data_IF_127167136244
#
_entry.id   IF_127167136244
#
_cell.length_a   1.000
_cell.length_b   1.000
_cell.length_c   1.000
_cell.angle_alpha   90.00
_cell.angle_beta   90.00
_cell.angle_gamma   90.00
#
_symmetry.space_group_name_H-M   'P 1'
#
loop_
_entity.id
_entity.type
_entity.pdbx_description
1 polymer ?
#
# COMPACT_ATOMS: atom_id res chain seq x y z
N UNK A 1 3.88 17.33 -6.48
CA UNK A 1 3.43 17.15 -8.12
C UNK A 1 2.59 16.48 -8.18
N UNK A 2 1.44 17.01 -8.91
CA UNK A 2 0.50 16.20 -9.04
C UNK A 2 -0.10 16.05 -10.78
N UNK A 3 -0.25 15.05 -11.02
CA UNK A 3 -1.11 14.82 -12.44
C UNK A 3 -1.51 13.65 -12.52
N UNK A 4 -3.22 14.52 -13.68
CA UNK A 4 -4.08 13.81 -13.89
C UNK A 4 -3.58 12.33 -14.50
N UNK A 5 -3.86 11.99 -14.20
CA UNK A 5 -3.56 10.09 -15.63
C UNK A 5 -4.84 9.28 -16.18
N UNK A 6 -6.97 9.58 -15.67
CA UNK A 6 -7.73 9.43 -16.01
C UNK A 6 -8.51 10.30 -16.00
N UNK A 7 -9.69 10.53 -16.53
CA UNK A 7 -10.54 11.66 -16.64
C UNK A 7 -12.01 11.01 -16.59
N UNK A 8 -12.52 10.06 -16.57
CA UNK A 8 -13.72 9.61 -16.50
C UNK A 8 -13.28 8.13 -15.75
N UNK A 9 -13.22 7.90 -14.65
CA UNK A 9 -13.36 8.97 -13.52
C UNK A 9 -12.22 9.58 -13.58
N UNK A 10 -12.28 11.29 -12.31
CA UNK A 10 -10.76 11.79 -12.28
C UNK A 10 -9.89 10.96 -11.58
N UNK A 11 -9.06 10.36 -11.56
CA UNK A 11 -8.06 10.59 -11.16
C UNK A 11 -6.54 10.73 -11.46
N UNK A 12 -6.29 11.00 -10.26
CA UNK A 12 -4.72 11.47 -9.91
C UNK A 12 -3.93 11.36 -9.15
N UNK A 13 -2.43 11.62 -9.17
CA UNK A 13 -1.45 11.17 -9.13
C UNK A 13 -0.91 11.96 -8.31
N UNK A 14 -0.75 11.74 -7.33
CA UNK A 14 0.08 12.81 -6.12
C UNK A 14 1.61 11.76 -5.95
N UNK A 15 2.66 12.56 -6.63
CA UNK A 15 3.98 11.97 -5.81
C UNK A 15 4.27 12.35 -4.47
N UNK A 16 4.65 11.66 -3.76
CA UNK A 16 4.91 11.58 -2.48
C UNK A 16 6.61 11.26 -2.34
N UNK A 17 7.59 12.30 -2.21
CA UNK A 17 9.03 12.03 -2.06
C UNK A 17 9.13 11.18 -1.10
N UNK A 18 10.30 10.29 -0.99
CA UNK A 18 10.75 9.32 -0.02
C UNK A 18 12.60 9.63 0.17
N UNK A 19 12.55 10.91 1.35
CA UNK A 19 13.58 11.14 1.70
C UNK A 19 14.46 10.16 1.95
N UNK A 20 15.92 9.91 1.50
CA UNK A 20 17.13 9.26 1.21
C UNK A 20 16.90 7.52 1.10
N UNK A 21 15.98 7.83 0.83
CA UNK A 21 15.64 6.42 -0.23
C UNK A 21 15.51 5.21 -1.42
N UNK A 22 16.47 4.36 -1.93
CA UNK A 22 16.75 4.41 -2.79
C UNK A 22 15.38 4.37 -3.98
N UNK A 23 13.73 4.46 -3.62
CA UNK A 23 12.84 4.28 -4.39
C UNK A 23 12.44 5.88 -4.51
N UNK A 24 13.00 6.65 -4.13
CA UNK A 24 12.68 8.11 -3.79
C UNK A 24 11.47 8.77 -3.76
N UNK A 25 10.79 8.48 -4.87
CA UNK A 25 8.87 8.52 -4.49
C UNK A 25 8.11 7.45 -4.19
N UNK A 26 7.16 7.21 -3.63
CA UNK A 26 5.40 6.76 -3.95
C UNK A 26 4.70 7.42 -4.82
N UNK A 27 4.20 7.06 -5.88
CA UNK A 27 2.73 7.58 -6.20
C UNK A 27 1.81 7.41 -5.61
N UNK A 28 1.32 7.86 -4.77
CA UNK A 28 -0.31 7.81 -4.20
C UNK A 28 -1.27 8.24 -4.96
N UNK A 29 -2.19 7.32 -5.57
CA UNK A 29 -3.28 7.77 -6.25
C UNK A 29 -4.19 8.26 -5.64
N UNK A 30 -5.20 9.41 -6.42
CA UNK A 30 -6.59 9.42 -6.03
C UNK A 30 -7.86 9.78 -7.02
N UNK A 31 -8.84 8.84 -6.77
CA UNK A 31 -10.38 9.20 -7.24
C UNK A 31 -11.06 10.43 -6.66
N UNK A 32 -11.44 10.79 -7.70
CA UNK A 32 -11.88 12.42 -7.08
C UNK A 32 -13.28 11.82 -7.45
N UNK A 33 -14.16 11.93 -6.89
CA UNK A 33 -15.65 11.56 -7.11
C UNK A 33 -16.55 12.84 -6.81
N UNK A 34 -17.93 12.66 -7.12
CA UNK A 34 -18.56 13.76 -7.03
C UNK A 34 -19.42 13.35 -5.26
N UNK A 35 -19.39 12.02 -4.69
CA UNK A 35 -20.29 11.81 -3.62
C UNK A 35 -18.97 11.25 -2.41
N UNK A 36 -17.69 11.70 -2.61
CA UNK A 36 -16.58 11.33 -1.98
C UNK A 36 -15.61 11.32 -2.95
N UNK A 37 -14.17 11.03 -2.00
CA UNK A 37 -12.71 10.37 -2.38
C UNK A 37 -12.73 9.52 -2.34
N UNK A 38 -11.36 8.52 -3.21
CA UNK A 38 -10.61 7.57 -2.58
C UNK A 38 -9.36 7.56 -3.15
N UNK A 39 -8.25 7.63 -1.83
CA UNK A 39 -6.81 7.61 -1.62
C UNK A 39 -6.34 6.05 -1.53
N UNK A 40 -5.38 5.87 -2.38
CA UNK A 40 -4.83 4.74 -2.70
C UNK A 40 -3.26 5.05 -2.24
N UNK A 41 -2.78 4.36 -0.95
CA UNK A 41 -1.69 4.19 -0.30
C UNK A 41 -1.26 5.97 0.03
N UNK A 42 -0.06 5.82 0.84
CA UNK A 42 0.16 7.41 1.55
C UNK A 42 1.38 8.07 1.82
N UNK A 43 2.31 7.12 1.75
CA UNK A 43 4.25 7.70 2.17
C UNK A 43 3.99 7.19 3.48
N UNK A 44 5.83 7.12 3.81
CA UNK A 44 6.42 7.15 5.05
C UNK A 44 5.78 7.76 6.43
N UNK A 45 5.39 7.75 7.58
CA UNK A 45 5.21 8.27 8.48
C UNK A 45 6.12 9.59 8.71
N UNK A 46 6.51 10.08 7.76
CA UNK A 46 7.60 11.40 7.87
C UNK A 46 6.91 12.57 7.54
N UNK A 47 7.48 13.67 8.02
CA UNK A 47 7.15 15.57 7.80
C UNK A 47 7.38 15.46 6.61
N UNK A 48 8.22 15.10 5.68
CA UNK A 48 8.18 15.71 3.99
C UNK A 48 6.95 14.45 3.42
N UNK A 49 6.64 13.31 3.41
CA UNK A 49 5.75 12.82 2.66
C UNK A 49 4.42 13.41 3.36
N UNK A 50 3.97 13.24 4.69
CA UNK A 50 2.92 14.24 5.17
C UNK A 50 3.01 15.65 4.41
N UNK A 51 4.18 16.58 4.00
CA UNK A 51 3.55 17.81 3.18
C UNK A 51 2.73 17.25 1.99
N UNK A 52 3.73 16.54 1.58
CA UNK A 52 3.36 16.05 -0.40
C UNK A 52 2.25 15.49 -0.13
N UNK A 53 1.81 14.77 0.38
CA UNK A 53 0.68 14.56 0.63
C UNK A 53 -0.65 15.11 0.85
N UNK A 54 -0.70 16.08 1.47
CA UNK A 54 -1.33 17.04 2.47
C UNK A 54 -1.50 18.32 1.34
N UNK A 55 -0.30 18.35 0.73
CA UNK A 55 -0.72 19.63 -0.32
C UNK A 55 -0.95 19.01 -1.67
N UNK A 56 -1.05 17.73 -2.13
CA UNK A 56 -1.27 17.06 -3.09
C UNK A 56 -2.72 16.91 -3.01
N UNK A 57 -3.38 16.62 -1.89
CA UNK A 57 -4.64 16.98 -1.47
C UNK A 57 -5.70 18.28 -1.44
N UNK A 58 -4.71 18.89 -0.87
CA UNK A 58 -5.09 20.44 -0.83
C UNK A 58 -5.12 21.37 -2.30
N UNK A 59 -4.44 20.90 -3.21
CA UNK A 59 -4.45 21.57 -4.75
C UNK A 59 -5.47 20.48 -5.58
N UNK A 60 -5.87 19.06 -5.02
CA UNK A 60 -7.19 18.75 -5.32
C UNK A 60 -8.72 19.47 -4.86
N UNK A 61 -8.52 19.81 -4.05
CA UNK A 61 -9.25 20.61 -2.62
C UNK A 61 -10.05 19.09 -2.05
N UNK A 62 -9.22 18.34 -1.72
CA UNK A 62 -9.80 17.66 -0.86
C UNK A 62 -9.51 18.00 0.56
N UNK A 63 -10.12 17.75 1.58
CA UNK A 63 -9.96 17.70 2.91
C UNK A 63 -10.23 16.16 3.46
N UNK A 64 -9.21 15.44 4.57
CA UNK A 64 -9.75 14.23 5.62
C UNK A 64 -10.47 14.64 6.26
N UNK A 65 -11.69 13.62 5.82
CA UNK A 65 -13.31 13.44 6.70
C UNK A 65 -13.76 12.34 5.79
N UNK A 66 -14.90 11.88 6.62
CA UNK A 66 -15.60 11.06 6.22
C UNK A 66 -16.29 10.47 5.31
N UNK A 67 -15.97 11.63 4.13
CA UNK A 67 -16.45 11.32 2.74
C UNK A 67 -15.20 10.94 1.86
N UNK A 68 -13.75 10.91 2.29
CA UNK A 68 -12.69 10.29 1.76
C UNK A 68 -12.40 9.04 2.57
N UNK A 69 -12.37 8.72 1.28
CA UNK A 69 -11.64 6.75 1.66
C UNK A 69 -10.58 6.57 1.93
N UNK A 70 -10.13 6.08 2.70
CA UNK A 70 -8.23 5.44 2.43
C UNK A 70 -8.16 3.78 1.78
N UNK A 71 -7.79 3.33 0.69
CA UNK A 71 -7.15 2.33 0.39
C UNK A 71 -5.57 2.19 1.00
N UNK A 72 -5.25 1.10 1.94
CA UNK A 72 -3.93 0.50 1.78
C UNK A 72 -3.83 -0.49 1.33
N UNK A 73 -3.16 -0.71 0.13
CA UNK A 73 -2.80 -1.40 -0.80
C UNK A 73 -2.10 -3.27 -0.07
N UNK A 74 -0.78 -2.79 1.18
CA UNK A 74 -0.59 -3.75 1.75
C UNK A 74 0.64 -2.83 2.87
N UNK A 75 1.48 -3.42 3.95
CA UNK A 75 1.61 -3.35 5.22
C UNK A 75 2.70 -2.06 5.22
N UNK A 76 3.54 -2.18 4.20
CA UNK A 76 4.71 -1.48 3.81
C UNK A 76 4.59 0.09 4.41
N UNK A 77 5.84 0.59 4.99
CA UNK A 77 5.50 1.79 5.46
C UNK A 77 5.59 2.85 5.09
N UNK A 78 6.27 2.86 3.53
CA UNK A 78 5.85 4.04 2.35
C UNK A 78 4.54 4.02 1.69
N UNK A 79 3.85 2.80 2.38
CA UNK A 79 2.38 3.06 1.46
C UNK A 79 1.34 3.19 2.86
N UNK A 80 1.91 2.65 3.54
CA UNK A 80 0.72 2.75 5.04
C UNK A 80 1.25 3.85 6.18
N UNK A 81 2.45 4.36 6.29
CA UNK A 81 3.19 5.39 7.12
C UNK A 81 1.93 6.16 7.38
N UNK A 82 1.16 6.91 6.68
CA UNK A 82 0.42 8.13 7.14
C UNK A 82 -1.14 7.87 7.56
N UNK A 83 -1.22 6.42 7.36
CA UNK A 83 -2.73 5.79 7.72
C UNK A 83 -3.78 6.91 9.16
N UNK A 84 -2.57 6.55 9.74
CA UNK A 84 -2.78 7.71 11.11
C UNK A 84 -3.77 9.36 10.82
N UNK A 85 -3.28 10.41 9.84
CA UNK A 85 -3.50 11.00 9.48
C UNK A 85 -5.08 11.12 8.95
N UNK A 86 -5.31 9.66 8.37
CA UNK A 86 -6.90 9.76 7.75
C UNK A 86 -7.98 9.22 9.20
N UNK A 87 -7.28 8.20 9.93
CA UNK A 87 -7.99 7.30 10.66
C UNK A 87 -7.95 8.71 11.67
N UNK A 88 -7.45 9.20 12.24
CA UNK A 88 -7.33 10.86 13.01
C UNK A 88 -8.65 11.25 12.79
N UNK A 89 -9.19 11.61 11.37
CA UNK A 89 -10.23 12.31 10.85
C UNK A 89 -11.76 11.88 10.80
N UNK A 90 -11.81 10.36 10.79
CA UNK A 90 -13.05 9.74 10.94
C UNK A 90 -12.97 9.63 9.22
N UNK A 91 -11.64 9.04 8.45
CA UNK A 91 -11.74 8.50 7.36
C UNK A 91 -12.05 6.99 6.89
N UNK A 92 -12.78 6.47 6.18
CA UNK A 92 -12.61 4.87 6.39
C UNK A 92 -11.36 4.38 5.57
N UNK A 93 -10.71 3.31 6.48
CA UNK A 93 -9.59 3.01 5.95
C UNK A 93 -10.09 1.04 5.82
N UNK A 94 -9.61 1.07 4.67
CA UNK A 94 -9.70 -0.58 3.99
C UNK A 94 -8.13 -0.59 3.93
N UNK A 95 -7.96 -2.21 4.27
CA UNK A 95 -7.11 -3.28 3.83
C UNK A 95 -7.12 -4.54 4.21
N UNK A 96 -6.11 -5.07 3.56
CA UNK A 96 -6.43 -6.75 4.10
C UNK A 96 -6.44 -7.31 5.26
N UNK A 97 -7.03 -8.11 5.96
CA UNK A 97 -6.64 -8.43 7.37
C UNK A 97 -5.06 -9.23 7.54
N UNK A 98 -4.57 -9.47 6.18
CA UNK A 98 -3.78 -10.28 7.20
C UNK A 98 -2.45 -9.25 7.26
N UNK A 99 -2.35 -8.24 6.36
CA UNK A 99 -1.30 -7.51 6.19
C UNK A 99 -1.89 -6.34 7.51
N UNK A 100 -2.98 -6.61 7.38
CA UNK A 100 -3.31 -5.61 9.38
C UNK A 100 -2.91 -6.42 10.41
N UNK A 101 -2.95 -7.04 10.37
CA UNK A 101 -2.71 -8.46 11.75
C UNK A 101 -0.86 -8.37 11.86
N UNK A 102 -0.13 -8.29 10.72
CA UNK A 102 1.20 -8.17 11.01
C UNK A 102 2.11 -6.84 11.09
N UNK A 103 1.14 -5.41 10.98
CA UNK A 103 1.07 -4.44 11.66
C UNK A 103 1.14 -4.65 13.14
N UNK A 104 -0.08 -4.96 13.81
CA UNK A 104 -0.37 -5.42 14.81
C UNK A 104 0.89 -6.48 15.72
N UNK A 105 1.40 -7.18 14.99
CA UNK A 105 2.32 -7.83 15.59
C UNK A 105 3.30 -7.58 15.46
N UNK A 106 3.73 -6.52 14.70
CA UNK A 106 5.13 -5.80 15.12
C UNK A 106 5.56 -4.97 15.50
N UNK A 107 4.21 -4.88 16.83
CA UNK A 107 4.21 -3.65 17.89
C UNK A 107 5.07 -4.31 18.85
N UNK A 108 5.08 -5.22 19.24
CA UNK A 108 6.04 -6.19 19.99
C UNK A 108 7.68 -6.53 19.77
N UNK A 109 7.83 -6.74 18.58
CA UNK A 109 9.01 -6.84 18.12
C UNK A 109 9.15 -8.44 17.33
N UNK A 110 7.64 -9.35 17.98
CA UNK A 110 7.78 -10.25 17.73
C UNK A 110 8.16 -11.18 15.94
N UNK A 111 7.73 -10.16 15.15
CA UNK A 111 7.48 -10.64 13.62
C UNK A 111 9.16 -10.04 12.94
N UNK A 112 10.24 -9.25 13.82
CA UNK A 112 11.58 -8.45 13.52
C UNK A 112 12.38 -9.70 13.90
N UNK A 113 11.84 -10.23 15.41
CA UNK A 113 12.87 -10.96 16.03
C UNK A 113 12.99 -12.56 14.69
N UNK A 114 11.74 -12.92 14.63
CA UNK A 114 11.15 -13.95 13.58
C UNK A 114 12.27 -13.92 12.23
N UNK A 115 11.99 -12.96 11.64
CA UNK A 115 12.48 -12.10 10.34
C UNK A 115 14.21 -12.37 10.73
N UNK A 116 14.72 -11.73 12.23
CA UNK A 116 16.01 -11.80 12.13
C UNK A 116 16.69 -13.53 12.24
N UNK A 117 15.72 -14.87 13.01
CA UNK A 117 16.09 -15.67 12.91
C UNK A 117 16.29 -16.00 12.10
N UNK A 118 15.13 -16.10 10.91
CA UNK A 118 14.95 -16.83 9.75
C UNK A 118 16.12 -16.31 8.82
N UNK A 119 16.95 -14.99 8.84
CA UNK A 119 17.98 -14.32 8.13
C UNK A 119 19.66 -14.99 8.89
N UNK A 120 19.71 -15.09 9.89
CA UNK A 120 20.21 -16.47 10.84
C UNK A 120 20.22 -17.62 10.24
N UNK A 121 19.45 -18.10 10.26
CA UNK A 121 19.08 -19.98 9.77
C UNK A 121 19.81 -20.07 8.35
N UNK A 122 19.66 -18.80 7.59
CA UNK A 122 19.64 -18.55 6.01
C UNK A 122 21.36 -18.13 5.74
N UNK A 123 21.76 -17.75 7.13
CA UNK A 123 23.36 -17.55 6.83
C UNK A 123 23.50 -16.01 6.86
N UNK A 124 22.60 -15.35 7.27
CA UNK A 124 23.96 -14.17 6.56
C UNK A 124 23.80 -13.58 8.27
N UNK A 125 25.06 -12.83 7.61
CA UNK A 125 26.37 -12.23 8.80
C UNK A 125 25.51 -11.37 9.58
N UNK A 126 25.85 -11.73 11.30
CA UNK A 126 25.22 -10.90 11.80
C UNK A 126 25.05 -9.13 11.91
N UNK A 127 26.31 -8.89 11.46
CA UNK A 127 26.24 -7.37 10.65
C UNK A 127 25.62 -6.97 9.56
N UNK A 128 25.32 -7.62 8.82
CA UNK A 128 24.23 -7.93 7.56
C UNK A 128 22.88 -7.41 8.20
N UNK A 129 22.46 -8.57 8.92
CA UNK A 129 20.98 -8.67 9.69
C UNK A 129 20.84 -6.96 10.29
N UNK A 130 21.85 -6.62 11.60
CA UNK A 130 21.78 -5.37 11.99
C UNK A 130 21.74 -4.60 10.97
N UNK A 131 22.43 -4.06 9.98
CA UNK A 131 21.97 -3.01 8.79
C UNK A 131 20.41 -3.13 8.01
N UNK A 132 19.92 -4.31 8.21
CA UNK A 132 18.55 -4.80 7.68
C UNK A 132 17.97 -4.18 8.17
N UNK A 133 17.78 -4.00 9.76
CA UNK A 133 16.87 -4.05 10.85
C UNK A 133 16.67 -2.71 10.94
N UNK A 134 18.02 -1.67 10.71
CA UNK A 134 17.79 -0.30 10.59
C UNK A 134 17.15 0.56 9.60
N UNK A 135 16.88 -0.26 8.50
CA UNK A 135 16.24 0.67 7.78
C UNK A 135 14.56 1.63 7.77
N UNK A 136 14.42 2.37 7.45
CA UNK A 136 13.55 3.38 7.17
C UNK A 136 12.21 2.27 7.66
N UNK A 137 11.48 1.60 6.98
CA UNK A 137 10.17 0.48 7.00
C UNK A 137 9.98 0.08 8.48
N UNK A 138 10.95 0.06 9.48
CA UNK A 138 10.60 -0.29 10.97
C UNK A 138 10.74 1.32 11.21
N UNK A 139 11.62 2.29 11.25
CA UNK A 139 11.39 3.90 11.95
C UNK A 139 10.06 4.43 11.78
N UNK A 140 9.54 4.34 10.52
CA UNK A 140 8.57 5.14 9.64
C UNK A 140 7.39 4.06 9.43
N UNK A 141 6.96 3.19 10.31
CA UNK A 141 5.44 2.19 9.89
C UNK A 141 4.59 2.85 10.64
N UNK A 142 3.54 2.96 10.47
CA UNK A 142 2.34 3.44 11.08
C UNK A 142 1.98 3.23 12.56
N UNK A 143 1.52 3.98 13.36
CA UNK A 143 0.93 3.25 14.83
C UNK A 143 -0.66 2.37 14.54
N UNK A 144 -0.12 0.96 14.78
CA UNK A 144 -1.18 -0.13 14.29
C UNK A 144 -2.69 0.52 14.90
N UNK A 145 -2.70 1.52 15.59
CA UNK A 145 -3.64 1.06 16.29
C UNK A 145 -4.68 2.49 15.98
N UNK A 146 -5.62 1.72 14.41
CA UNK A 146 -6.51 2.45 13.80
C UNK A 146 -7.85 1.53 13.32
N UNK A 147 -9.29 1.95 13.26
CA UNK A 147 -10.31 1.15 12.80
C UNK A 147 -9.49 0.74 11.14
N UNK A 148 -9.74 -0.91 10.69
CA UNK A 148 -9.77 -1.03 9.64
C UNK A 148 -10.97 -1.39 9.08
N UNK A 149 -12.00 -1.44 7.63
CA UNK A 149 -12.40 -2.21 7.34
C UNK A 149 -11.98 -3.17 6.45
N UNK A 150 -12.18 -3.92 6.76
CA UNK A 150 -10.75 -5.83 6.12
C UNK A 150 -12.01 -6.17 4.91
N UNK A 151 -10.66 -6.22 3.88
CA UNK A 151 -11.28 -6.29 2.03
C UNK A 151 -10.55 -7.85 2.07
N UNK A 152 -11.14 -8.77 1.30
CA UNK A 152 -11.23 -9.77 0.86
C UNK A 152 -10.90 -10.27 -0.62
N UNK A 153 -10.37 -10.79 -1.16
CA UNK A 153 -10.34 -11.02 -3.04
C UNK A 153 -12.01 -11.21 -3.41
N UNK A 154 -11.82 -10.33 -4.34
CA UNK A 154 -13.00 -10.44 -5.37
C UNK A 154 -14.15 -9.51 -4.62
N UNK A 155 -14.04 -8.71 -3.51
CA UNK A 155 -14.61 -8.31 -2.88
C UNK A 155 -15.10 -6.75 -3.72
N UNK A 156 -16.03 -6.23 -4.22
CA UNK A 156 -16.83 -5.01 -4.98
C UNK A 156 -16.84 -3.67 -4.19
N UNK A 157 -16.12 -2.41 -4.09
CA UNK A 157 -16.07 -1.05 -3.14
C UNK A 157 -16.75 -0.24 -4.07
N UNK A 158 -17.85 0.35 -3.67
CA UNK A 158 -18.61 1.49 -4.22
C UNK A 158 -17.79 2.53 -3.35
N UNK A 159 -16.99 2.91 -3.91
CA UNK A 159 -15.74 4.55 -3.45
C UNK A 159 -16.40 5.70 -4.36
N UNK A 160 -15.88 6.70 -4.32
CA UNK A 160 -15.67 7.53 -5.29
C UNK A 160 -16.94 7.76 -6.02
N UNK A 161 -17.57 6.86 -6.55
CA UNK A 161 -18.28 6.59 -7.36
C UNK A 161 -17.92 5.98 -8.38
N UNK A 162 -17.24 4.84 -7.93
CA UNK A 162 -16.78 3.84 -8.89
C UNK A 162 -17.29 2.47 -8.30
N UNK A 163 -17.26 1.58 -9.23
CA UNK A 163 -16.71 0.38 -8.32
C UNK A 163 -15.50 -0.56 -8.66
N UNK A 164 -14.76 -0.69 -7.38
CA UNK A 164 -13.68 -0.97 -7.45
C UNK A 164 -13.53 -2.64 -7.29
N UNK A 165 -12.74 -3.44 -7.90
CA UNK A 165 -12.61 -4.77 -7.64
C UNK A 165 -11.70 -4.84 -6.79
N UNK A 166 -11.51 -5.68 -5.69
CA UNK A 166 -9.99 -5.88 -5.05
C UNK A 166 -9.20 -7.61 -5.35
N UNK A 167 -8.62 -7.27 -5.87
CA UNK A 167 -7.85 -8.64 -6.31
C UNK A 167 -6.65 -8.57 -5.23
N UNK A 168 -6.43 -9.65 -4.30
CA UNK A 168 -5.79 -10.06 -3.79
C UNK A 168 -4.55 -11.08 -3.86
N UNK A 169 -3.40 -10.09 -3.97
CA UNK A 169 -2.20 -10.73 -5.10
C UNK A 169 -0.81 -11.14 -3.69
N UNK A 170 -1.17 -11.93 -3.38
CA UNK A 170 0.03 -11.90 -2.07
C UNK A 170 1.68 -12.43 -2.95
N UNK A 171 2.73 -12.30 -2.05
CA UNK A 171 3.91 -12.99 -2.41
C UNK A 171 5.12 -11.74 -2.18
N UNK A 172 4.81 -10.14 -2.60
CA UNK A 172 5.26 -9.43 -2.09
C UNK A 172 5.32 -8.71 -0.18
N UNK A 173 3.64 -8.77 0.08
CA UNK A 173 3.16 -9.16 1.21
C UNK A 173 2.32 -10.42 1.25
N UNK A 174 2.00 -10.32 2.35
CA UNK A 174 1.02 -11.71 2.61
C UNK A 174 -0.58 -11.28 1.86
N UNK A 175 -0.49 -10.06 2.34
CA UNK A 175 -2.12 -9.41 2.78
C UNK A 175 -1.79 -8.61 1.29
N UNK A 176 -1.11 -8.60 0.18
CA UNK A 176 -0.98 -7.48 -0.99
C UNK A 176 -2.07 -7.69 -1.74
N UNK A 177 -3.29 -6.48 -1.99
CA UNK A 177 -4.15 -6.25 -3.05
C UNK A 177 -4.18 -5.09 -3.72
N UNK A 178 -4.23 -5.38 -5.40
CA UNK A 178 -4.65 -4.38 -6.25
C UNK A 178 -6.21 -4.11 -6.34
N UNK A 179 -6.23 -2.82 -6.92
CA UNK A 179 -7.27 -2.05 -7.29
C UNK A 179 -7.84 -2.45 -8.68
N UNK A 180 -9.32 -2.86 -9.00
CA UNK A 180 -9.12 -2.65 -10.66
C UNK A 180 -10.73 -2.02 -10.52
N UNK A 181 -11.08 -1.15 -11.82
CA UNK A 181 -11.98 -0.60 -12.20
C UNK A 181 -12.11 -1.42 -13.42
N UNK A 182 -13.73 -2.28 -13.80
CA UNK A 182 -14.09 -3.02 -14.71
C UNK A 182 -13.63 -2.44 -15.80
N UNK A 183 -15.27 -1.57 -15.81
CA UNK A 183 -16.03 -0.43 -16.64
C UNK A 183 -14.27 0.41 -17.22
N UNK A 184 -13.60 0.98 -16.94
CA UNK A 184 -12.19 1.90 -17.26
C UNK A 184 -11.22 1.47 -17.57
N UNK A 185 -11.29 -0.36 -17.14
CA UNK A 185 -9.63 -1.31 -17.22
C UNK A 185 -8.66 -0.35 -17.08
N UNK A 186 -8.81 0.27 -15.84
CA UNK A 186 -7.95 0.77 -14.87
C UNK A 186 -7.70 0.13 -13.57
N UNK A 187 -5.73 -0.17 -13.84
CA UNK A 187 -5.28 -1.91 -13.12
C UNK A 187 -4.19 -0.29 -12.07
N UNK A 188 -4.81 -0.62 -10.72
CA UNK A 188 -3.80 0.05 -9.56
C UNK A 188 -3.27 -1.23 -9.03
N UNK A 189 -1.59 -1.50 -9.53
CA UNK A 189 -0.75 -2.44 -9.82
C UNK A 189 -0.11 -2.63 -8.30
N UNK A 190 0.09 -1.59 -7.63
CA UNK A 190 1.18 -1.19 -6.23
C UNK A 190 2.09 -1.98 -6.12
N UNK A 191 2.70 -2.46 -5.73
CA UNK A 191 3.78 -3.37 -5.59
C UNK A 191 4.17 -4.93 -5.71
N UNK A 192 2.70 -5.08 -6.66
CA UNK A 192 2.67 -6.16 -7.35
C UNK A 192 3.19 -6.54 -8.76
N UNK A 193 2.89 -5.40 -9.19
CA UNK A 193 3.72 -5.02 -10.82
C UNK A 193 4.53 -3.73 -10.77
N UNK A 194 5.71 -3.85 -10.71
CA UNK A 194 6.42 -2.40 -10.58
C UNK A 194 7.09 -2.68 -12.43
N UNK A 195 7.27 -1.30 -12.64
CA UNK A 195 7.37 -1.07 -14.25
C UNK A 195 8.68 -1.11 -14.71
N UNK A 196 9.90 -0.04 -14.13
CA UNK A 196 11.57 -0.24 -14.09
C UNK A 196 12.34 -0.62 -12.70
N UNK A 197 11.89 -1.43 -11.92
CA UNK A 197 12.21 -2.30 -10.86
C UNK A 197 11.47 -4.00 -10.74
N UNK A 198 11.60 -4.93 -10.32
CA UNK A 198 11.04 -5.69 -9.98
C UNK A 198 11.00 -5.61 -8.21
N UNK A 199 9.66 -6.34 -8.13
CA UNK A 199 9.53 -6.50 -6.68
C UNK A 199 10.48 -7.11 -5.69
N UNK A 200 10.18 -7.04 -4.70
CA UNK A 200 11.20 -7.31 -3.50
C UNK A 200 10.43 -8.87 -3.07
N UNK A 201 10.91 -9.95 -3.09
CA UNK A 201 10.19 -11.24 -2.52
C UNK A 201 10.68 -11.65 -1.83
N UNK A 202 10.23 -11.61 -0.53
CA UNK A 202 10.75 -11.77 0.79
C UNK A 202 10.00 -13.02 1.50
N UNK A 203 10.97 -13.53 2.80
CA UNK A 203 10.43 -14.45 3.03
C UNK A 203 9.45 -14.51 4.48
N UNK A 204 7.91 -13.79 5.06
CA UNK A 204 7.21 -13.86 5.55
C UNK A 204 6.86 -14.80 6.92
N UNK A 205 6.74 -14.20 7.82
CA UNK A 205 6.80 -15.43 9.16
C UNK A 205 5.42 -16.28 9.00
N UNK A 206 4.69 -15.87 8.63
CA UNK A 206 3.01 -16.72 7.94
C UNK A 206 2.99 -17.28 6.76
N UNK A 207 3.60 -16.94 5.30
CA UNK A 207 3.32 -17.05 4.47
C UNK A 207 4.74 -18.05 3.77
N UNK A 208 3.96 -19.08 3.63
CA UNK A 208 5.07 -20.24 3.18
C UNK A 208 4.95 -20.10 1.66
N UNK A 209 6.23 -20.53 0.69
CA UNK A 209 6.41 -20.18 -0.55
C UNK A 209 5.80 -19.11 -1.18
N UNK A 210 6.60 -17.56 -1.11
CA UNK A 210 6.13 -16.63 -1.48
C UNK A 210 6.31 -16.44 -2.85
N UNK A 211 7.42 -16.49 -3.20
CA UNK A 211 7.66 -16.57 -4.89
C UNK A 211 6.44 -17.51 -5.63
N UNK A 212 6.21 -18.91 -5.01
CA UNK A 212 5.46 -19.45 -5.89
C UNK A 212 3.57 -18.83 -5.70
N UNK A 213 3.83 -17.92 -4.50
CA UNK A 213 2.03 -17.61 -4.63
C UNK A 213 2.64 -15.79 -5.53
N UNK A 214 3.27 -15.65 -5.49
CA UNK A 214 3.76 -14.37 -6.14
C UNK A 214 3.43 -14.25 -7.66
N UNK A 215 4.12 -15.54 -8.08
CA UNK A 215 4.16 -16.47 -9.80
C UNK A 215 2.24 -16.44 -10.15
N UNK A 216 1.97 -17.13 -9.04
CA UNK A 216 0.30 -17.51 -8.96
C UNK A 216 -0.58 -16.47 -9.30
N UNK A 217 -0.14 -15.51 -8.62
CA UNK A 217 -0.86 -13.99 -8.35
C UNK A 217 -0.29 -12.94 -9.93
N UNK A 218 0.43 -12.90 -9.95
CA UNK A 218 0.81 -12.75 -11.68
C UNK A 218 0.14 -13.28 -12.98
N UNK A 219 -0.21 -14.74 -12.76
CA UNK A 219 -1.08 -15.21 -13.60
C UNK A 219 -2.24 -15.19 -13.39
N UNK A 220 -2.74 -14.84 -12.48
CA UNK A 220 -4.55 -14.73 -11.98
C UNK A 220 -4.96 -13.12 -12.59
N UNK A 221 -3.70 -11.67 -12.52
CA UNK A 221 -3.81 -10.57 -13.01
C UNK A 221 -3.82 -10.64 -14.90
N UNK A 222 -3.01 -11.54 -15.20
CA UNK A 222 -2.43 -11.91 -16.44
C UNK A 222 -3.94 -11.32 -17.59
N UNK A 223 -4.55 -11.93 -17.42
CA UNK A 223 -6.02 -12.48 -18.22
C UNK A 223 -6.69 -10.80 -18.56
N UNK A 224 -6.60 -9.76 -17.25
CA UNK A 224 -7.75 -8.34 -16.91
C UNK A 224 -7.22 -7.90 -18.18
N UNK A 225 -8.42 -7.14 -18.71
CA UNK A 225 -8.35 -6.42 -19.67
C UNK A 225 -7.97 -4.93 -19.46
N UNK A 226 -6.68 -4.55 -19.05
CA UNK A 226 -5.98 -3.43 -18.83
C UNK A 226 -5.85 -1.99 -20.48
N UNK A 227 -6.21 -1.07 -19.90
CA UNK A 227 -5.77 0.03 -20.78
C UNK A 227 -4.86 0.54 -19.65
N UNK A 228 -5.46 0.91 -18.80
CA UNK A 228 -3.86 1.85 -17.95
C UNK A 228 -3.39 0.95 -16.56
N UNK A 229 -2.55 1.06 -16.18
CA UNK A 229 -2.19 0.66 -14.81
C UNK A 229 -0.94 1.50 -14.79
#
# INVERSE_FOLDING_TARGET
>A
MIQQVHSHPDIYRIRVDLPDNSLQYLNSYVIKGVSGNLVIDTGFNRPECKRALCQGLQELDIRLQSDTSLFITHLHADHSGLVGLFAATGCPVYMHPVDYQYLVDSEDGSTWKAAEDNFMREGMPPAEIKTQFSNQARTFSPDPHFPVNPVHDGDCLHLAGCDLQVIHTPGHTPGLCCLYLPKEEVFFTSDHILFNITPNIQVWYHMKQALQRYLESLQKVRELPVRLA
#
